data_IF_303076740921
#
_entry.id   IF_303076740921
#
_cell.length_a   1.000
_cell.length_b   1.000
_cell.length_c   1.000
_cell.angle_alpha   90.00
_cell.angle_beta   90.00
_cell.angle_gamma   90.00
#
_symmetry.space_group_name_H-M   'P 1'
#
loop_
_entity.id
_entity.type
_entity.pdbx_description
1 polymer ?
#
# COMPACT_ATOMS: atom_id res chain seq x y z
N UNK A 1 -7.23 12.08 8.63
CA UNK A 1 -7.96 11.69 7.80
C UNK A 1 -7.64 10.17 6.98
N UNK A 2 -8.36 9.14 6.94
CA UNK A 2 -7.73 8.06 6.58
C UNK A 2 -7.64 8.11 5.35
N UNK A 3 -6.21 7.96 4.18
CA UNK A 3 -6.26 7.89 2.68
C UNK A 3 -6.36 6.40 2.39
N UNK A 4 -6.40 5.79 1.37
CA UNK A 4 -6.59 4.64 0.43
C UNK A 4 -5.09 4.45 -0.15
N UNK A 5 -4.58 3.31 -0.25
CA UNK A 5 -4.78 2.51 0.98
C UNK A 5 -4.27 2.50 2.27
N UNK A 6 -5.07 2.13 3.42
CA UNK A 6 -5.00 2.26 5.19
C UNK A 6 -4.87 0.46 5.27
N UNK A 7 -4.30 0.99 6.24
CA UNK A 7 -3.78 -0.86 6.83
C UNK A 7 -4.50 -0.47 8.26
N UNK A 8 -5.35 -1.63 8.75
CA UNK A 8 -6.14 -1.45 10.18
C UNK A 8 -6.29 -2.95 10.66
N UNK A 9 -6.52 -3.20 11.72
CA UNK A 9 -6.37 -4.18 12.39
C UNK A 9 -8.42 -4.18 12.60
N UNK A 10 -8.46 -5.94 13.16
CA UNK A 10 -10.04 -6.02 12.97
C UNK A 10 -10.42 -5.16 14.16
N UNK A 11 -10.19 -4.63 15.04
CA UNK A 11 -10.59 -3.88 16.42
C UNK A 11 -10.92 -2.71 15.85
N UNK A 12 -10.25 -2.34 14.92
CA UNK A 12 -10.49 -0.86 14.48
C UNK A 12 -11.58 -0.81 13.22
N UNK A 13 -11.84 -1.63 12.42
CA UNK A 13 -12.72 -2.35 11.77
C UNK A 13 -14.07 -1.52 12.02
N UNK A 14 -14.19 -1.51 12.95
CA UNK A 14 -15.63 -0.92 13.87
C UNK A 14 -15.80 0.58 13.95
N UNK A 15 -14.67 1.25 14.35
CA UNK A 15 -14.28 2.75 14.07
C UNK A 15 -14.27 3.70 13.40
N UNK A 16 -14.54 2.89 12.28
CA UNK A 16 -14.15 3.50 10.72
C UNK A 16 -15.35 4.06 9.98
N UNK A 17 -15.39 5.11 9.65
CA UNK A 17 -16.38 6.13 8.99
C UNK A 17 -16.11 6.21 7.73
N UNK A 18 -17.22 6.42 6.67
CA UNK A 18 -16.88 7.07 5.21
C UNK A 18 -18.06 8.59 5.99
N UNK A 19 -17.76 10.16 5.35
CA UNK A 19 -18.28 10.68 5.54
C UNK A 19 -19.29 11.09 4.10
N UNK A 20 -20.06 11.64 4.48
CA UNK A 20 -21.49 11.51 3.55
C UNK A 20 -20.99 12.13 2.18
N UNK A 21 -20.43 13.10 2.35
CA UNK A 21 -19.80 13.91 1.59
C UNK A 21 -18.71 13.85 0.65
N UNK A 22 -18.09 12.09 0.75
CA UNK A 22 -17.31 11.93 0.06
C UNK A 22 -17.96 11.36 -1.02
N UNK A 23 -17.18 11.67 -2.53
CA UNK A 23 -17.61 11.36 -3.82
C UNK A 23 -17.86 9.84 -4.11
N UNK A 24 -17.28 9.21 -3.30
CA UNK A 24 -17.38 7.91 -3.22
C UNK A 24 -18.67 7.29 -1.72
N UNK A 25 -18.96 5.73 -2.30
CA UNK A 25 -20.33 5.76 -1.16
C UNK A 25 -19.94 3.81 -1.28
N UNK A 26 -19.91 3.54 -0.07
CA UNK A 26 -20.11 2.14 -0.03
C UNK A 26 -20.93 1.20 -0.31
N UNK A 27 -20.88 0.19 -1.30
CA UNK A 27 -21.82 -0.81 -1.29
C UNK A 27 -21.76 -1.83 -0.64
N UNK A 28 -21.23 -2.06 0.31
CA UNK A 28 -21.20 -3.17 1.14
C UNK A 28 -20.57 -2.48 3.09
N UNK A 29 -21.09 -3.01 3.58
CA UNK A 29 -20.22 -2.56 5.10
C UNK A 29 -18.77 -2.33 4.72
N UNK A 30 -18.22 -1.30 5.55
CA UNK A 30 -16.92 -0.83 5.52
C UNK A 30 -16.35 -1.78 6.69
N UNK A 31 -17.40 -2.13 7.59
CA UNK A 31 -16.86 -3.16 8.75
C UNK A 31 -16.11 -4.50 8.20
N UNK A 32 -16.52 -4.76 7.16
CA UNK A 32 -16.01 -5.74 6.26
C UNK A 32 -14.66 -5.90 6.11
N UNK A 33 -14.31 -4.99 5.79
CA UNK A 33 -12.30 -5.08 5.73
C UNK A 33 -12.23 -5.30 4.04
N UNK A 34 -10.81 -5.50 3.86
CA UNK A 34 -10.66 -6.28 2.88
C UNK A 34 -10.87 -5.29 1.77
N UNK A 35 -11.20 -6.02 0.29
CA UNK A 35 -11.21 -5.20 -0.74
C UNK A 35 -12.88 -4.73 -1.13
N UNK A 36 -13.12 -2.86 -1.00
CA UNK A 36 -14.62 -2.95 -0.66
C UNK A 36 -15.00 -2.16 -2.06
N UNK A 37 -16.17 -2.22 -2.75
CA UNK A 37 -16.49 -1.68 -3.93
C UNK A 37 -17.44 -0.52 -3.04
N UNK A 38 -17.10 0.72 -4.26
CA UNK A 38 -17.49 1.56 -4.23
C UNK A 38 -18.35 2.58 -5.23
N UNK A 39 -19.53 3.27 -5.46
CA UNK A 39 -19.80 3.70 -6.13
C UNK A 39 -19.80 5.41 -6.41
N UNK A 40 -19.34 6.02 -7.25
CA UNK A 40 -19.34 7.25 -7.81
C UNK A 40 -20.69 7.92 -7.89
N UNK A 41 -20.50 8.84 -6.68
CA UNK A 41 -21.61 9.86 -6.72
C UNK A 41 -21.29 10.74 -8.10
N UNK A 42 -20.38 11.19 -8.47
CA UNK A 42 -20.10 12.26 -9.61
C UNK A 42 -19.17 12.12 -10.56
N UNK A 43 -20.02 10.98 -11.47
CA UNK A 43 -19.42 10.26 -12.75
C UNK A 43 -18.94 11.15 -14.09
N UNK A 44 -19.75 12.50 -13.74
CA UNK A 44 -19.63 13.73 -14.76
C UNK A 44 -18.41 14.36 -14.29
N UNK A 45 -17.85 14.48 -12.97
CA UNK A 45 -16.49 15.35 -12.35
C UNK A 45 -15.54 14.68 -12.67
N UNK A 46 -14.25 15.25 -13.90
CA UNK A 46 -13.20 14.49 -13.89
C UNK A 46 -12.40 14.16 -12.79
N UNK A 47 -12.25 12.86 -12.59
CA UNK A 47 -11.32 12.22 -11.41
C UNK A 47 -9.68 12.50 -11.35
N UNK A 48 -8.97 12.90 -10.63
CA UNK A 48 -7.71 13.01 -10.44
C UNK A 48 -7.15 11.51 -9.76
N UNK A 49 -6.96 10.84 -10.60
CA UNK A 49 -6.62 9.34 -10.56
C UNK A 49 -5.02 9.47 -10.57
N UNK A 50 -4.33 8.70 -8.93
CA UNK A 50 -2.90 9.25 -9.47
C UNK A 50 -2.25 7.85 -9.96
N UNK A 51 -1.43 8.23 -10.63
CA UNK A 51 -0.36 7.17 -11.24
C UNK A 51 -0.50 6.02 -10.50
N UNK A 52 -0.62 4.66 -11.16
CA UNK A 52 -0.14 3.42 -10.89
C UNK A 52 1.36 3.20 -10.23
N UNK A 53 1.48 3.10 -8.91
CA UNK A 53 2.99 3.41 -8.33
C UNK A 53 2.99 1.93 -8.73
N UNK A 54 3.97 1.48 -9.11
CA UNK A 54 4.92 0.12 -9.42
C UNK A 54 4.44 -0.59 -7.85
N UNK A 55 4.06 -1.95 -8.03
CA UNK A 55 4.50 -2.56 -6.34
C UNK A 55 5.92 -2.58 -6.24
N UNK A 56 5.91 -2.37 -5.16
CA UNK A 56 7.69 -2.42 -5.00
C UNK A 56 8.26 -1.04 -4.88
N UNK A 57 7.43 0.34 -4.66
CA UNK A 57 7.45 1.23 -4.77
C UNK A 57 9.37 2.13 -5.62
N UNK A 58 9.34 3.15 -5.76
CA UNK A 58 10.57 3.39 -6.95
C UNK A 58 11.66 2.10 -6.71
N UNK A 59 11.55 1.37 -7.52
CA UNK A 59 13.05 0.76 -7.85
C UNK A 59 14.10 1.21 -7.54
N UNK A 60 14.68 1.26 -6.63
CA UNK A 60 16.02 1.44 -6.09
C UNK A 60 16.56 1.36 -7.61
N UNK A 61 17.68 1.94 -8.63
CA UNK A 61 18.03 1.80 -9.89
C UNK A 61 18.76 0.57 -9.43
N UNK A 62 19.03 -0.63 -10.35
CA UNK A 62 19.69 -1.87 -10.12
C UNK A 62 21.24 -1.45 -9.90
N UNK A 63 21.64 -0.20 -9.53
CA UNK A 63 22.77 0.61 -9.08
C UNK A 63 23.09 0.29 -7.50
N UNK A 64 22.14 0.11 -6.84
CA UNK A 64 22.48 -0.59 -5.68
C UNK A 64 22.06 -2.03 -4.84
N UNK A 65 22.47 -3.01 -6.48
CA UNK A 65 22.10 -4.52 -5.61
C UNK A 65 24.14 -4.54 -5.16
N UNK A 66 24.15 -3.64 -3.90
CA UNK A 66 25.53 -4.17 -3.37
C UNK A 66 25.91 -5.73 -3.35
N UNK A 67 26.52 -6.08 -4.41
CA UNK A 67 26.83 -7.34 -4.57
C UNK A 67 26.98 -8.60 -2.64
N UNK A 68 26.66 -9.66 -2.96
CA UNK A 68 26.74 -10.52 -1.39
C UNK A 68 28.59 -10.38 -0.41
N UNK A 69 28.38 -9.29 0.05
CA UNK A 69 30.12 -9.82 0.29
C UNK A 69 30.97 -11.03 0.13
N UNK A 70 31.89 -11.24 -0.22
CA UNK A 70 32.78 -12.56 -0.41
C UNK A 70 33.06 -13.34 0.32
N UNK A 71 33.00 -14.66 0.68
CA UNK A 71 33.29 -15.73 1.44
C UNK A 71 34.59 -15.48 2.29
N UNK A 72 34.91 -15.30 3.25
CA UNK A 72 36.13 -15.05 3.88
C UNK A 72 37.34 -15.87 3.61
N UNK A 73 38.57 -15.79 3.42
CA UNK A 73 39.89 -16.57 2.87
C UNK A 73 39.59 -17.62 4.03
N UNK A 74 39.88 -18.61 3.42
CA UNK A 74 40.52 -20.47 4.01
C UNK A 74 41.41 -19.75 5.55
N UNK A 75 40.90 -19.91 6.71
CA UNK A 75 42.32 -19.90 7.55
C UNK A 75 43.43 -20.84 7.63
N UNK A 76 44.42 -19.61 7.85
CA UNK A 76 46.07 -20.52 7.76
C UNK A 76 46.53 -20.61 8.77
N UNK A 77 46.96 -21.97 8.99
CA UNK A 77 48.15 -22.20 10.60
C UNK A 77 49.13 -21.78 10.56
N UNK A 78 49.44 -20.67 11.07
CA UNK A 78 50.87 -20.23 11.70
C UNK A 78 51.33 -21.31 12.56
N UNK A 79 52.42 -21.33 12.16
CA UNK A 79 53.61 -22.20 13.07
C UNK A 79 53.69 -21.52 14.46
#
# INVERSE_FOLDING_TARGET
>A
MLENPCRVILPQLKLITLNDENRYSPLKSIASGGIILLKDKKPGEPEQLLEPVAAGGPKKEETDEEDEPSPPEPFEFTE
#
